data_IF_607261043869
#
_entry.id   IF_607261043869
#
_cell.length_a   1.000
_cell.length_b   1.000
_cell.length_c   1.000
_cell.angle_alpha   90.00
_cell.angle_beta   90.00
_cell.angle_gamma   90.00
#
_symmetry.space_group_name_H-M   'P 1'
#
loop_
_entity.id
_entity.type
_entity.pdbx_description
1 polymer ?
#
# COMPACT_ATOMS: atom_id res chain seq x y z
N UNK A 1 -23.76 -10.16 -5.27
CA UNK A 1 -22.32 -10.33 -5.38
C UNK A 1 -21.58 -10.57 -4.55
N UNK A 2 -20.41 -11.43 -4.24
CA UNK A 2 -19.54 -11.88 -3.27
C UNK A 2 -18.26 -11.51 -3.65
N UNK A 3 -17.61 -11.95 -1.99
CA UNK A 3 -16.01 -11.86 -2.51
C UNK A 3 -15.35 -13.00 -1.38
N UNK A 4 -14.98 -14.05 -2.28
CA UNK A 4 -13.71 -14.92 -1.22
C UNK A 4 -12.56 -14.64 -1.36
N UNK A 5 -11.93 -14.37 -0.04
CA UNK A 5 -10.56 -14.21 0.23
C UNK A 5 -10.38 -15.52 1.59
N UNK A 6 -9.50 -16.27 0.50
CA UNK A 6 -8.85 -17.13 1.32
C UNK A 6 -7.08 -16.37 1.96
N UNK A 7 -6.87 -16.61 3.29
CA UNK A 7 -5.31 -15.93 3.51
C UNK A 7 -4.51 -17.81 3.78
N UNK A 8 -3.28 -18.30 3.51
CA UNK A 8 -3.21 -18.95 4.46
C UNK A 8 -1.24 -18.59 4.43
N UNK A 9 -0.90 -19.01 5.50
CA UNK A 9 -0.08 -18.56 6.28
C UNK A 9 0.97 -19.84 6.45
N UNK A 10 2.12 -19.62 6.03
CA UNK A 10 3.06 -21.37 5.83
C UNK A 10 4.24 -21.15 6.59
N UNK A 11 4.69 -21.58 7.75
CA UNK A 11 6.07 -20.98 8.21
C UNK A 11 6.90 -22.61 8.46
N UNK A 12 8.06 -22.83 7.99
CA UNK A 12 8.79 -23.99 7.58
C UNK A 12 9.75 -23.74 9.30
N UNK A 13 10.29 -22.47 9.78
CA UNK A 13 11.52 -22.52 10.76
C UNK A 13 10.42 -21.66 12.34
N UNK A 14 8.98 -21.80 12.05
CA UNK A 14 8.35 -20.54 12.95
C UNK A 14 8.69 -18.99 12.93
N UNK A 15 9.92 -18.47 12.07
CA UNK A 15 9.90 -17.01 12.03
C UNK A 15 10.46 -17.17 10.58
N UNK A 16 9.73 -17.44 9.61
CA UNK A 16 9.32 -17.34 8.44
C UNK A 16 7.99 -17.20 7.56
N UNK A 17 7.49 -17.10 6.49
CA UNK A 17 6.46 -16.66 6.19
C UNK A 17 6.07 -17.22 4.94
N UNK A 18 5.56 -17.66 4.44
CA UNK A 18 5.18 -18.53 3.08
C UNK A 18 3.22 -17.99 2.90
N UNK A 19 2.96 -16.52 2.84
CA UNK A 19 2.26 -15.89 2.30
C UNK A 19 1.43 -16.13 0.84
N UNK A 20 0.58 -17.04 0.52
CA UNK A 20 -0.33 -17.35 -0.35
C UNK A 20 -1.82 -17.05 0.25
N UNK A 21 -2.43 -15.94 -0.84
CA UNK A 21 -3.78 -15.53 -1.10
C UNK A 21 -4.34 -16.11 -2.41
N UNK A 22 -5.39 -16.74 -2.04
CA UNK A 22 -6.45 -17.16 -2.86
C UNK A 22 -7.80 -16.22 -3.17
N UNK A 23 -8.06 -16.12 -4.10
CA UNK A 23 -9.54 -14.72 -4.03
C UNK A 23 -10.14 -15.00 -5.09
N UNK A 24 -11.38 -15.01 -5.08
CA UNK A 24 -12.73 -15.24 -6.09
C UNK A 24 -13.56 -14.40 -5.66
N UNK A 25 -14.34 -13.79 -6.83
CA UNK A 25 -15.30 -12.81 -6.53
C UNK A 25 -16.25 -12.39 -7.78
N UNK A 26 -17.45 -11.73 -7.77
CA UNK A 26 -17.66 -11.10 -8.80
C UNK A 26 -18.66 -9.41 -8.04
N UNK A 27 -18.31 -9.22 -7.13
CA UNK A 27 -18.54 -7.84 -6.53
C UNK A 27 -17.75 -6.68 -7.33
N UNK A 28 -18.24 -6.17 -8.10
CA UNK A 28 -18.12 -5.10 -9.13
C UNK A 28 -18.44 -4.13 -7.97
N UNK A 29 -17.92 -2.33 -8.46
CA UNK A 29 -18.27 -1.07 -7.68
C UNK A 29 -19.23 -0.65 -8.51
N UNK A 30 -20.45 -0.64 -7.39
CA UNK A 30 -21.74 -0.30 -8.25
C UNK A 30 -21.62 1.42 -8.46
N UNK A 31 -20.71 2.15 -8.03
CA UNK A 31 -20.51 3.71 -7.74
C UNK A 31 -19.86 3.87 -8.90
N UNK A 32 -20.14 4.63 -9.47
CA UNK A 32 -19.19 5.37 -10.98
C UNK A 32 -17.92 6.30 -10.45
N UNK A 33 -18.34 6.67 -9.32
CA UNK A 33 -17.20 8.07 -8.74
C UNK A 33 -16.06 7.45 -8.62
N UNK A 34 -15.13 7.05 -8.60
CA UNK A 34 -13.86 6.76 -8.28
C UNK A 34 -12.94 6.78 -6.66
N UNK A 35 -13.96 8.20 -6.12
CA UNK A 35 -13.58 8.15 -5.10
C UNK A 35 -14.58 7.40 -3.92
N UNK A 36 -15.71 6.76 -4.24
CA UNK A 36 -16.51 6.13 -3.78
C UNK A 36 -15.97 4.56 -3.95
N UNK A 37 -15.09 4.25 -4.29
CA UNK A 37 -14.54 2.89 -4.77
C UNK A 37 -14.52 2.18 -3.17
N UNK A 38 -14.89 1.10 -3.00
CA UNK A 38 -14.72 -0.16 -1.59
C UNK A 38 -13.49 -0.46 -1.58
N UNK A 39 -12.97 -0.49 -0.25
CA UNK A 39 -11.58 -1.02 -0.16
C UNK A 39 -11.89 -2.63 -0.63
N UNK A 40 -13.07 -3.32 -0.41
CA UNK A 40 -13.01 -4.69 -0.18
C UNK A 40 -13.74 -5.44 -1.84
N UNK A 41 -13.97 -4.49 -2.68
CA UNK A 41 -14.90 -4.82 -3.67
C UNK A 41 -13.70 -5.69 -4.85
N UNK A 42 -14.34 -6.83 -5.40
CA UNK A 42 -13.28 -7.74 -6.38
C UNK A 42 -14.58 -8.32 -7.05
N UNK A 43 -14.03 -7.53 -8.52
CA UNK A 43 -14.77 -7.49 -9.66
C UNK A 43 -14.00 -8.92 -10.26
N UNK A 44 -14.77 -9.79 -10.94
CA UNK A 44 -14.37 -11.26 -11.85
C UNK A 44 -15.60 -11.95 -12.52
N UNK A 45 -14.86 -12.66 -12.72
CA UNK A 45 -15.87 -13.86 -13.12
C UNK A 45 -16.36 -15.28 -11.93
N UNK A 46 -15.78 -15.06 -11.03
CA UNK A 46 -15.63 -15.54 -9.67
C UNK A 46 -14.83 -16.95 -9.46
N UNK A 47 -13.52 -16.76 -10.55
CA UNK A 47 -13.02 -17.54 -10.70
C UNK A 47 -12.04 -17.57 -10.17
N UNK A 48 -11.41 -18.65 -8.77
CA UNK A 48 -10.71 -18.94 -8.03
C UNK A 48 -8.84 -18.42 -8.89
N UNK A 49 -8.28 -17.64 -8.40
CA UNK A 49 -6.83 -17.28 -8.54
C UNK A 49 -6.05 -16.76 -7.60
N UNK A 50 -4.73 -17.13 -7.56
CA UNK A 50 -3.72 -16.69 -6.65
C UNK A 50 -3.45 -15.48 -7.15
N UNK A 51 -3.68 -14.85 -6.12
CA UNK A 51 -3.67 -12.63 -6.33
C UNK A 51 -2.59 -12.40 -5.21
N UNK A 52 -1.94 -13.31 -4.43
CA UNK A 52 -1.00 -13.13 -3.72
C UNK A 52 -0.35 -14.20 -3.81
N UNK A 53 1.59 -13.92 -3.73
CA UNK A 53 2.46 -15.51 -3.59
C UNK A 53 4.04 -14.62 -2.96
N UNK A 54 4.04 -14.65 -1.56
CA UNK A 54 5.69 -14.25 -1.56
C UNK A 54 5.94 -15.09 -0.39
N UNK A 55 7.59 -15.26 -0.49
CA UNK A 55 8.09 -15.26 1.10
C UNK A 55 8.74 -14.19 1.69
N UNK A 56 8.20 -13.96 3.47
CA UNK A 56 9.17 -13.48 3.92
C UNK A 56 10.36 -14.54 5.42
N UNK A 57 11.24 -13.81 5.23
CA UNK A 57 12.59 -14.41 6.17
C UNK A 57 13.17 -13.36 7.33
N UNK A 58 13.34 -14.13 8.20
CA UNK A 58 14.79 -12.79 9.06
C UNK A 58 15.53 -13.07 8.26
N UNK A 59 16.29 -11.82 8.83
CA UNK A 59 18.02 -11.78 8.27
C UNK A 59 18.72 -11.63 9.94
N UNK A 60 19.22 -11.96 10.62
CA UNK A 60 19.43 -11.42 11.69
C UNK A 60 18.17 -11.24 12.89
N UNK A 61 18.76 -10.34 14.07
CA UNK A 61 17.17 -9.83 14.56
C UNK A 61 16.73 -8.39 13.94
N UNK A 62 17.03 -7.95 13.26
CA UNK A 62 16.77 -6.44 12.91
C UNK A 62 16.06 -6.52 11.11
N UNK A 63 16.69 -7.08 10.58
CA UNK A 63 15.96 -7.21 9.26
C UNK A 63 14.96 -8.22 8.58
N UNK A 64 14.30 -8.19 7.99
CA UNK A 64 12.81 -9.03 7.56
C UNK A 64 13.27 -8.68 5.88
N UNK A 65 13.46 -9.98 4.96
CA UNK A 65 13.52 -9.72 3.91
C UNK A 65 12.10 -10.42 3.10
N UNK A 66 11.71 -9.96 2.04
CA UNK A 66 10.73 -10.46 1.31
C UNK A 66 10.96 -10.95 -0.22
N UNK A 67 10.18 -11.73 -0.72
CA UNK A 67 10.89 -12.09 -2.32
C UNK A 67 9.45 -12.80 -2.70
N UNK A 68 8.69 -12.03 -3.52
CA UNK A 68 7.67 -13.08 -3.91
C UNK A 68 7.18 -12.69 -5.74
N UNK A 69 6.19 -13.92 -6.55
CA UNK A 69 6.19 -13.93 -7.41
C UNK A 69 5.11 -12.89 -7.77
N UNK A 70 4.16 -12.40 -6.64
CA UNK A 70 3.09 -11.48 -6.54
C UNK A 70 2.74 -10.66 -5.19
N UNK A 71 3.81 -9.84 -5.20
CA UNK A 71 4.40 -9.28 -3.86
C UNK A 71 3.10 -8.35 -4.12
N UNK A 72 2.29 -7.46 -3.24
CA UNK A 72 1.92 -5.78 -3.06
C UNK A 72 2.62 -4.95 -2.42
N UNK A 73 3.35 -3.82 -2.18
CA UNK A 73 4.50 -2.66 -2.43
C UNK A 73 4.47 -2.30 -1.24
N UNK A 74 2.97 -2.26 -0.75
CA UNK A 74 2.57 -1.77 0.77
C UNK A 74 2.41 -2.62 1.81
N UNK A 75 2.96 -4.23 1.30
CA UNK A 75 3.24 -5.22 2.33
C UNK A 75 4.54 -5.52 2.97
N UNK A 76 5.47 -4.40 2.32
CA UNK A 76 6.91 -4.50 2.08
C UNK A 76 7.23 -3.45 3.08
N UNK A 77 6.40 -2.52 3.70
CA UNK A 77 6.67 -0.78 4.32
C UNK A 77 5.76 -1.43 5.66
N UNK A 78 6.29 -0.78 6.87
CA UNK A 78 5.58 -0.64 8.15
C UNK A 78 4.17 0.16 8.14
N UNK A 79 3.35 -0.28 8.92
CA UNK A 79 1.63 0.69 8.77
C UNK A 79 1.80 1.62 8.83
N UNK A 80 1.56 2.53 8.13
CA UNK A 80 1.90 3.99 8.34
C UNK A 80 0.72 4.47 8.89
N UNK A 81 -0.68 3.80 8.95
CA UNK A 81 -1.52 4.35 9.94
C UNK A 81 -2.81 3.25 10.51
N UNK A 82 -3.39 3.88 11.10
CA UNK A 82 -4.36 3.03 11.84
C UNK A 82 -5.74 2.78 11.55
N UNK A 83 -6.11 4.15 10.81
CA UNK A 83 -7.44 3.83 10.00
C UNK A 83 -7.98 2.69 9.25
N UNK A 84 -8.71 2.07 9.37
CA UNK A 84 -9.24 1.24 8.42
C UNK A 84 -10.46 1.61 7.53
N UNK A 85 -10.27 1.93 6.64
CA UNK A 85 -11.28 2.38 5.57
C UNK A 85 -12.46 1.47 5.43
N UNK A 86 -13.88 2.25 5.28
CA UNK A 86 -14.59 1.54 3.97
C UNK A 86 -14.18 1.88 2.95
N UNK A 87 -13.99 3.02 2.55
CA UNK A 87 -13.63 3.50 1.01
C UNK A 87 -12.12 3.33 0.88
N UNK A 88 -11.37 2.76 -0.41
CA UNK A 88 -9.91 2.63 -0.12
C UNK A 88 -9.52 3.72 -0.48
N UNK A 89 -9.87 4.91 -1.15
CA UNK A 89 -8.93 6.56 -0.96
C UNK A 89 -8.53 7.17 0.55
N UNK A 90 -9.29 6.30 1.51
CA UNK A 90 -8.62 6.65 2.69
C UNK A 90 -7.81 5.70 3.21
N UNK A 91 -7.28 4.63 2.50
CA UNK A 91 -6.55 3.42 2.96
C UNK A 91 -5.28 4.05 3.08
N UNK A 92 -4.39 3.38 4.12
CA UNK A 92 -2.83 3.63 3.89
C UNK A 92 -2.49 5.00 4.58
N UNK A 93 -3.42 6.10 4.84
CA UNK A 93 -2.98 7.58 5.19
C UNK A 93 -3.50 8.11 3.55
N UNK A 94 -4.46 7.79 2.70
CA UNK A 94 -4.46 8.17 1.47
C UNK A 94 -3.66 7.34 0.75
N UNK A 95 -4.17 6.61 -0.11
CA UNK A 95 -4.07 5.48 -1.32
C UNK A 95 -3.38 6.29 -2.63
N UNK A 96 -2.82 7.60 -2.19
CA UNK A 96 -2.50 8.85 -3.28
C UNK A 96 -1.00 8.43 -3.89
N UNK A 97 -0.50 8.79 -4.73
CA UNK A 97 0.52 9.02 -5.37
C UNK A 97 1.97 8.12 -4.69
N UNK A 98 2.07 7.98 -3.66
CA UNK A 98 2.90 7.23 -2.69
C UNK A 98 2.96 5.94 -2.96
N UNK A 99 1.74 5.42 -2.26
CA UNK A 99 1.08 3.85 -2.40
C UNK A 99 0.44 3.03 -3.15
N UNK A 100 0.30 3.65 -4.33
CA UNK A 100 -0.61 2.93 -5.26
C UNK A 100 -0.50 1.98 -5.70
N UNK A 101 -1.15 0.88 -5.36
CA UNK A 101 -1.10 -0.86 -5.13
C UNK A 101 -0.27 -0.69 -6.96
N UNK A 102 0.76 -1.74 -6.91
CA UNK A 102 1.23 -2.74 -7.93
C UNK A 102 1.61 -3.90 -6.65
N UNK A 103 1.45 -5.15 -7.97
CA UNK A 103 1.30 -6.60 -7.40
C UNK A 103 2.00 -7.27 -8.69
N UNK A 104 3.34 -7.95 -8.31
CA UNK A 104 4.20 -8.49 -9.68
C UNK A 104 5.10 -9.26 -8.62
N UNK A 105 6.19 -9.57 -9.50
CA UNK A 105 7.28 -9.91 -9.07
C UNK A 105 8.14 -8.75 -8.67
N UNK A 106 8.25 -9.12 -7.27
CA UNK A 106 8.92 -7.95 -5.82
C UNK A 106 10.00 -8.49 -4.99
N UNK A 107 10.88 -7.43 -4.23
CA UNK A 107 11.87 -7.53 -3.34
C UNK A 107 11.43 -6.51 -2.81
N UNK A 108 11.84 -6.52 -1.09
CA UNK A 108 12.36 -5.84 -0.49
C UNK A 108 12.43 -5.97 1.46
N UNK A 109 13.41 -5.01 1.53
CA UNK A 109 14.08 -5.43 2.86
C UNK A 109 13.62 -4.12 3.77
N UNK A 110 12.96 -4.69 4.81
CA UNK A 110 12.76 -4.08 6.41
C UNK A 110 13.38 -3.98 7.41
N UNK A 111 14.36 -2.75 7.89
CA UNK A 111 15.26 -2.77 9.01
C UNK A 111 14.39 -1.96 10.05
N UNK A 112 14.52 -2.83 11.58
CA UNK A 112 14.08 -2.39 12.59
C UNK A 112 15.17 -1.60 13.41
N UNK A 113 14.74 -0.69 14.38
CA UNK A 113 15.92 -0.65 15.70
C UNK A 113 15.31 -2.18 16.63
N UNK A 114 16.23 -2.40 17.34
CA UNK A 114 15.97 -3.14 18.29
C UNK A 114 15.96 -2.49 19.47
N UNK A 115 14.81 -2.28 20.19
CA UNK A 115 14.56 -1.30 21.28
C UNK A 115 13.72 -2.10 22.62
N UNK A 116 13.47 -1.84 23.49
CA UNK A 116 13.07 -2.91 24.71
C UNK A 116 11.32 -2.59 24.22
N UNK A 117 10.39 -3.49 24.72
CA UNK A 117 8.89 -3.52 24.39
C UNK A 117 8.33 -2.34 25.04
N UNK A 118 7.77 -1.75 23.89
CA UNK A 118 6.28 -0.56 23.85
C UNK A 118 7.48 0.89 23.47
N UNK A 119 8.50 0.59 23.51
CA UNK A 119 9.53 1.71 22.85
C UNK A 119 9.21 2.38 21.35
N UNK A 120 9.97 3.19 21.10
CA UNK A 120 9.57 4.06 19.88
C UNK A 120 11.01 3.33 19.56
N UNK A 121 10.81 2.89 18.27
CA UNK A 121 11.99 2.80 17.07
C UNK A 121 12.10 3.29 16.13
N UNK A 122 12.93 3.35 15.41
CA UNK A 122 13.50 3.64 14.10
C UNK A 122 13.04 2.32 13.46
N UNK A 123 12.38 2.59 11.75
CA UNK A 123 12.50 1.55 10.75
C UNK A 123 12.45 2.36 9.68
N UNK A 124 13.12 1.31 8.74
CA UNK A 124 13.78 1.74 7.17
C UNK A 124 13.18 0.49 6.86
N UNK A 125 12.32 0.75 5.11
CA UNK A 125 12.02 -0.34 4.16
C UNK A 125 12.57 0.04 3.02
N UNK A 126 12.80 -0.42 2.08
CA UNK A 126 12.44 -0.55 0.61
C UNK A 126 12.56 -1.66 -0.14
N UNK A 127 11.66 -1.54 -1.13
CA UNK A 127 10.86 -2.16 -1.96
C UNK A 127 10.54 -1.95 -3.37
N UNK A 128 11.06 -3.46 -4.16
CA UNK A 128 10.65 -2.90 -5.75
C UNK A 128 9.46 -3.94 -6.25
N UNK A 129 8.63 -3.55 -6.90
CA UNK A 129 7.90 -4.42 -7.35
C UNK A 129 7.51 -3.91 -9.21
N UNK A 130 7.76 -5.62 -10.00
CA UNK A 130 7.57 -4.82 -11.25
C UNK A 130 6.00 -5.13 -11.40
N UNK A 131 5.35 -4.75 -12.41
CA UNK A 131 4.04 -5.33 -13.41
C UNK A 131 4.11 -6.50 -13.54
N UNK A 132 3.02 -7.16 -13.00
CA UNK A 132 2.99 -8.66 -12.86
C UNK A 132 3.15 -9.38 -14.27
N UNK A 133 2.34 -8.63 -15.33
CA UNK A 133 2.48 -9.04 -16.84
C UNK A 133 4.03 -9.30 -17.08
N UNK A 134 4.55 -8.41 -17.38
CA UNK A 134 5.78 -7.74 -18.08
C UNK A 134 6.92 -8.43 -17.46
N UNK A 135 7.50 -8.03 -15.73
CA UNK A 135 8.15 -8.97 -15.13
C UNK A 135 8.18 -10.05 -15.23
N UNK A 136 7.23 -10.48 -15.46
CA UNK A 136 7.31 -12.53 -15.51
C UNK A 136 7.55 -12.74 -17.25
N UNK A 137 8.08 -11.74 -18.07
CA UNK A 137 8.64 -12.22 -19.38
C UNK A 137 10.28 -11.80 -18.72
N UNK A 138 11.38 -13.19 -19.71
CA UNK A 138 12.40 -13.34 -20.23
C UNK A 138 13.19 -12.98 -21.25
N UNK A 139 12.15 -12.21 -22.11
CA UNK A 139 12.56 -11.63 -23.56
C UNK A 139 12.51 -10.27 -23.63
N UNK A 140 13.09 -9.85 -24.82
CA UNK A 140 13.12 -8.57 -25.00
C UNK A 140 13.15 -7.20 -24.08
N UNK A 141 14.24 -7.36 -23.66
CA UNK A 141 14.29 -6.40 -22.21
C UNK A 141 12.62 -6.58 -21.32
N UNK A 142 12.52 -7.26 -21.55
CA UNK A 142 10.82 -7.33 -20.44
C UNK A 142 12.01 -8.41 -18.96
N UNK A 143 11.20 -7.89 -17.76
CA UNK A 143 11.95 -9.19 -16.98
C UNK A 143 11.94 -8.46 -15.55
N UNK A 144 12.02 -8.66 -14.02
CA UNK A 144 11.75 -7.93 -13.26
C UNK A 144 12.55 -6.44 -13.00
N UNK A 145 13.78 -6.58 -13.84
CA UNK A 145 14.24 -5.21 -14.00
C UNK A 145 14.99 -5.13 -15.34
N UNK A 146 13.74 -5.77 -16.37
CA UNK A 146 14.12 -4.92 -17.70
C UNK A 146 13.73 -3.68 -17.95
N UNK A 147 14.52 -2.74 -18.85
CA UNK A 147 14.72 -1.71 -19.35
C UNK A 147 13.05 -1.41 -19.88
N UNK A 148 11.99 -2.14 -20.67
CA UNK A 148 10.93 -1.88 -21.09
C UNK A 148 9.95 -2.72 -19.89
N UNK A 149 10.26 -2.70 -18.33
CA UNK A 149 9.49 -3.39 -17.68
C UNK A 149 9.00 -2.22 -16.76
N UNK A 150 7.56 -2.18 -16.76
CA UNK A 150 7.26 -1.12 -15.70
C UNK A 150 7.50 -1.56 -14.24
N UNK A 151 7.60 -0.55 -13.30
CA UNK A 151 8.41 -0.70 -11.89
C UNK A 151 8.15 0.30 -11.11
N UNK A 152 7.82 -0.25 -9.52
CA UNK A 152 7.47 0.42 -8.65
C UNK A 152 8.68 0.53 -7.27
N UNK A 153 9.50 1.20 -7.39
CA UNK A 153 10.39 0.68 -5.91
C UNK A 153 9.51 2.21 -4.88
N UNK A 154 9.36 1.74 -3.44
CA UNK A 154 8.96 2.11 -2.47
C UNK A 154 9.54 2.41 -0.81
N UNK A 155 10.25 3.21 -0.36
CA UNK A 155 10.91 3.41 0.63
C UNK A 155 10.08 4.54 1.55
N UNK A 156 10.66 3.77 3.12
CA UNK A 156 9.84 4.33 4.28
C UNK A 156 10.89 4.51 5.03
N UNK A 157 11.15 5.54 5.78
CA UNK A 157 11.77 6.04 7.11
C UNK A 157 10.86 6.01 8.02
N UNK A 158 10.64 5.59 9.30
CA UNK A 158 9.39 5.80 10.39
C UNK A 158 10.34 5.54 11.61
N UNK A 159 9.46 6.14 12.63
CA UNK A 159 9.73 6.47 13.84
C UNK A 159 8.42 6.33 14.63
N UNK A 160 8.60 5.52 15.63
CA UNK A 160 7.59 5.69 16.47
C UNK A 160 7.12 4.21 17.25
N UNK A 161 6.14 4.25 17.68
CA UNK A 161 5.75 2.66 18.84
C UNK A 161 4.18 2.53 18.37
N UNK A 162 3.46 1.51 19.75
CA UNK A 162 2.23 1.28 18.62
C UNK A 162 1.32 2.37 19.47
N UNK A 163 1.71 3.03 20.22
CA UNK A 163 0.38 4.34 20.06
C UNK A 163 0.66 5.44 19.39
N UNK A 164 2.05 5.20 18.73
CA UNK A 164 1.93 6.76 18.02
C UNK A 164 3.03 6.52 17.05
N UNK A 165 3.19 6.95 15.66
CA UNK A 165 3.66 6.69 14.66
C UNK A 165 4.04 7.68 13.68
N UNK A 166 4.89 7.74 12.83
CA UNK A 166 5.68 9.00 11.88
C UNK A 166 6.53 8.17 11.36
N UNK A 167 6.38 8.71 9.80
CA UNK A 167 6.88 8.13 8.37
C UNK A 167 6.96 8.84 7.03
N UNK A 168 8.02 9.19 7.06
CA UNK A 168 8.38 9.50 5.32
C UNK A 168 8.31 8.66 4.48
N UNK A 169 7.66 8.76 3.28
CA UNK A 169 7.90 7.87 2.79
C UNK A 169 8.07 8.64 0.92
N UNK A 170 8.90 7.70 0.14
CA UNK A 170 9.20 7.58 -1.06
C UNK A 170 9.29 6.61 -2.01
N UNK A 171 8.31 6.89 -3.10
CA UNK A 171 8.08 6.35 -4.64
C UNK A 171 8.72 6.29 -5.55
N UNK A 172 9.10 5.78 -6.28
CA UNK A 172 9.27 6.31 -7.73
C UNK A 172 8.91 5.12 -8.42
N UNK A 173 7.63 5.96 -9.51
CA UNK A 173 6.99 4.77 -10.86
C UNK A 173 7.63 5.05 -11.67
N UNK A 174 7.90 4.09 -12.59
CA UNK A 174 7.98 3.72 -13.94
C UNK A 174 6.87 3.14 -14.80
N UNK A 175 6.47 4.09 -15.95
CA UNK A 175 5.31 3.37 -16.55
C UNK A 175 4.18 3.60 -16.13
N UNK A 176 3.06 2.41 -16.15
CA UNK A 176 1.72 2.25 -15.67
C UNK A 176 1.71 2.01 -14.26
N UNK A 177 2.50 1.43 -13.49
CA UNK A 177 3.17 0.87 -12.45
C UNK A 177 2.03 1.75 -11.13
N UNK A 178 1.21 1.06 -10.68
CA UNK A 178 0.24 1.82 -9.44
C UNK A 178 -0.28 2.81 -10.15
N UNK A 179 -0.33 3.49 -11.03
CA UNK A 179 -1.60 3.79 -11.84
C UNK A 179 -3.34 2.93 -12.05
N UNK A 180 -3.35 3.10 -10.90
CA UNK A 180 -4.73 2.30 -11.11
C UNK A 180 -6.29 3.67 -11.48
N UNK A 181 -6.65 3.47 -12.33
CA UNK A 181 -7.85 4.57 -12.77
C UNK A 181 -9.49 4.30 -11.52
N UNK A 182 -9.05 3.04 -10.97
CA UNK A 182 -9.69 3.00 -9.79
C UNK A 182 -9.68 3.62 -8.33
N UNK A 183 -8.83 4.61 -8.07
CA UNK A 183 -8.20 5.00 -7.32
C UNK A 183 -7.70 6.72 -7.93
N UNK A 184 -9.16 7.38 -7.84
CA UNK A 184 -9.29 8.70 -7.98
C UNK A 184 -7.54 9.67 -7.94
N UNK A 185 -7.38 8.93 -7.14
CA UNK A 185 -6.07 9.61 -6.89
C UNK A 185 -4.31 9.03 -7.10
N UNK A 186 -4.34 7.86 -7.61
CA UNK A 186 -3.36 7.33 -8.60
C UNK A 186 -3.38 8.06 -9.72
N UNK A 187 -2.55 9.39 -9.58
CA UNK A 187 -2.20 10.13 -10.69
C UNK A 187 -2.66 9.87 -11.97
N UNK A 188 -3.42 11.45 -12.17
CA UNK A 188 -3.91 11.63 -13.71
C UNK A 188 -2.76 11.32 -14.72
N UNK A 189 -1.42 11.71 -14.32
CA UNK A 189 -0.31 11.64 -14.82
C UNK A 189 0.30 10.15 -15.55
N UNK A 190 -0.37 9.21 -15.35
CA UNK A 190 0.38 7.90 -15.45
C UNK A 190 -0.60 6.95 -16.47
N UNK A 191 -1.15 7.97 -17.48
CA UNK A 191 -1.96 7.22 -18.33
C UNK A 191 -1.10 7.44 -20.00
N UNK A 192 0.45 7.88 -19.66
CA UNK A 192 1.08 8.07 -20.92
C UNK A 192 2.68 7.37 -20.63
N UNK A 193 2.70 6.74 -21.20
CA UNK A 193 3.99 5.99 -19.92
C UNK A 193 5.17 6.07 -20.56
N UNK A 194 5.97 6.98 -21.43
CA UNK A 194 7.38 7.22 -21.34
C UNK A 194 8.12 7.80 -20.08
N UNK A 195 7.04 8.12 -19.05
CA UNK A 195 7.32 9.36 -18.10
C UNK A 195 7.51 8.56 -16.40
N UNK A 196 8.43 9.35 -16.02
CA UNK A 196 8.25 8.60 -13.86
C UNK A 196 7.56 9.65 -13.64
N UNK A 197 7.16 9.02 -12.39
CA UNK A 197 6.63 9.97 -11.13
C UNK A 197 7.24 9.68 -10.09
N UNK A 198 7.97 10.86 -9.73
CA UNK A 198 8.08 11.15 -8.33
C UNK A 198 7.38 11.46 -7.28
N UNK A 199 7.26 10.73 -6.11
CA UNK A 199 6.39 10.50 -5.04
C UNK A 199 6.69 10.92 -4.15
N UNK A 200 6.24 11.20 -2.87
CA UNK A 200 6.88 11.85 -1.19
C UNK A 200 5.49 11.42 -1.06
N UNK A 201 5.62 10.75 0.44
CA UNK A 201 4.39 11.08 1.83
C UNK A 201 4.73 10.95 2.99
N UNK A 202 3.91 11.59 3.71
CA UNK A 202 4.14 12.04 5.19
C UNK A 202 3.00 11.56 5.62
N UNK A 203 3.28 10.34 6.95
CA UNK A 203 1.75 9.49 7.42
C UNK A 203 2.41 9.63 8.57
N UNK A 204 1.13 9.56 9.88
CA UNK A 204 1.32 9.11 10.67
C UNK A 204 -0.07 8.73 11.78
N UNK A 205 0.07 8.14 13.05
CA UNK A 205 -0.99 7.92 13.97
C UNK A 205 -0.75 8.13 15.48
N UNK A 206 -1.78 8.48 15.84
CA UNK A 206 -2.10 8.86 17.27
C UNK A 206 -3.44 8.05 17.80
N UNK A 207 -2.87 7.38 18.86
CA UNK A 207 -3.29 6.36 19.54
C UNK A 207 -3.85 6.57 21.10
N UNK A 208 -5.41 6.87 21.80
CA UNK A 208 -5.07 6.97 23.35
C UNK A 208 -4.86 5.79 23.90
N UNK A 209 -4.08 5.87 25.03
CA UNK A 209 -4.23 4.47 25.73
C UNK A 209 -5.34 3.50 25.91
N UNK A 210 -6.53 3.71 26.15
CA UNK A 210 -7.95 3.58 26.35
C UNK A 210 -8.45 3.92 25.26
N UNK A 211 -9.41 2.93 24.89
CA UNK A 211 -10.44 3.03 24.37
C UNK A 211 -11.72 4.14 25.01
N UNK A 212 -12.67 5.30 24.22
CA UNK A 212 -13.05 5.61 25.38
C UNK A 212 -13.90 6.99 24.11
N UNK A 213 -14.53 8.16 24.39
CA UNK A 213 -14.38 9.74 23.97
C UNK A 213 -13.28 10.16 22.56
N UNK A 214 -11.83 9.73 23.00
CA UNK A 214 -10.80 10.63 22.30
C UNK A 214 -10.64 9.17 21.12
N UNK A 215 -11.04 10.12 19.82
CA UNK A 215 -10.50 8.90 18.64
C UNK A 215 -8.60 8.62 18.86
N UNK A 216 -8.61 7.29 17.56
CA UNK A 216 -7.39 7.33 17.04
C UNK A 216 -7.40 8.31 16.07
N UNK A 217 -6.47 8.75 15.91
CA UNK A 217 -6.07 9.66 14.48
C UNK A 217 -5.05 9.36 14.07
N UNK A 218 -5.64 9.35 12.69
CA UNK A 218 -4.50 8.99 11.91
C UNK A 218 -4.40 9.87 10.19
N UNK A 219 -3.33 10.51 9.78
CA UNK A 219 -3.14 11.53 8.90
C UNK A 219 -2.11 10.94 8.00
N UNK A 220 -2.16 11.45 6.63
CA UNK A 220 -1.60 11.28 5.30
C UNK A 220 -1.14 12.90 4.48
N UNK A 221 -0.49 12.70 3.93
CA UNK A 221 -0.10 13.53 3.14
C UNK A 221 0.80 13.00 1.99
N UNK A 222 0.36 13.21 0.77
CA UNK A 222 1.07 12.93 -0.49
C UNK A 222 1.36 14.60 -1.52
N UNK A 223 2.24 14.47 -2.23
CA UNK A 223 3.08 15.12 -3.30
C UNK A 223 3.29 14.21 -4.31
N UNK A 224 2.94 14.68 -5.24
CA UNK A 224 4.31 13.89 -6.66
C UNK A 224 4.03 14.79 -7.77
N UNK A 225 5.05 14.68 -8.15
CA UNK A 225 5.61 14.91 -9.51
C UNK A 225 6.35 14.43 -10.73
N UNK A 226 5.35 14.54 -12.10
CA UNK A 226 6.27 13.75 -13.67
C UNK A 226 6.94 14.40 -13.94
N UNK A 227 7.54 13.85 -14.62
CA UNK A 227 8.98 14.15 -15.98
C UNK A 227 8.19 13.99 -16.94
N UNK A 228 6.89 14.50 -17.50
CA UNK A 228 5.94 14.23 -18.39
C UNK A 228 6.07 15.76 -19.06
N UNK A 229 6.90 15.43 -20.57
CA UNK A 229 7.09 16.51 -21.22
C UNK A 229 5.69 16.55 -22.60
N UNK A 230 4.97 15.66 -22.24
CA UNK A 230 3.59 15.95 -22.87
C UNK A 230 2.74 16.73 -23.06
N UNK A 231 2.35 17.68 -23.56
CA UNK A 231 1.01 18.45 -23.77
C UNK A 231 -0.43 18.03 -22.66
N UNK A 232 -0.62 18.25 -21.58
CA UNK A 232 -1.64 17.46 -21.35
C UNK A 232 -2.05 16.70 -20.48
N UNK A 233 -0.40 16.09 -19.88
CA UNK A 233 -0.50 14.95 -18.41
C UNK A 233 0.00 16.41 -17.15
N UNK A 234 -0.80 15.14 -16.04
CA UNK A 234 -0.81 16.34 -15.06
C UNK A 234 0.92 16.48 -13.95
N UNK A 235 1.49 17.40 -14.09
CA UNK A 235 2.66 17.69 -13.76
C UNK A 235 3.02 17.58 -12.11
N UNK A 236 1.61 18.03 -11.48
CA UNK A 236 2.01 17.74 -10.07
C UNK A 236 0.66 16.82 -9.84
N UNK A 237 0.50 16.54 -8.61
CA UNK A 237 -0.57 15.98 -7.80
C UNK A 237 -0.43 15.70 -6.05
N UNK A 238 -1.21 16.28 -5.48
CA UNK A 238 -1.49 16.80 -4.42
C UNK A 238 -2.84 15.92 -3.19
N UNK A 239 -2.25 15.11 -2.20
CA UNK A 239 -3.28 14.74 -1.63
C UNK A 239 -3.02 14.78 -0.08
N UNK A 240 -4.66 14.41 0.65
CA UNK A 240 -4.79 14.97 2.11
C UNK A 240 -5.47 14.35 2.37
N UNK A 241 -5.33 13.40 3.64
CA UNK A 241 -6.45 12.89 4.82
C UNK A 241 -6.63 12.21 6.30
N UNK A 242 -7.49 12.89 6.80
CA UNK A 242 -7.40 12.68 8.27
C UNK A 242 -8.49 11.59 8.17
N UNK A 243 -8.38 10.36 9.18
CA UNK A 243 -9.06 9.51 9.55
C UNK A 243 -9.41 9.38 11.46
N UNK A 244 -10.52 9.17 11.65
CA UNK A 244 -10.72 9.43 13.05
C UNK A 244 -11.16 7.61 13.39
N UNK A 245 -10.99 7.10 14.53
CA UNK A 245 -11.22 5.89 14.52
C UNK A 245 -11.78 6.02 16.16
N UNK A 246 -12.90 5.41 16.83
CA UNK A 246 -13.35 5.11 17.92
C UNK A 246 -13.36 3.83 18.03
N UNK A 247 -12.49 2.84 18.76
CA UNK A 247 -12.93 1.42 18.94
C UNK A 247 -13.50 1.26 20.12
N UNK A 248 -14.46 0.38 20.22
CA UNK A 248 -15.53 -0.12 21.57
C UNK A 248 -16.87 1.04 21.53
N UNK A 249 -17.20 1.83 20.36
CA UNK A 249 -18.27 2.97 20.39
C UNK A 249 -19.53 1.90 20.64
N UNK A 250 -20.26 2.58 22.09
CA UNK A 250 -21.27 2.67 22.72
C UNK A 250 -20.95 0.64 22.97
N UNK A 251 -20.69 0.27 21.98
CA UNK A 251 -20.40 -1.42 22.82
C UNK A 251 -18.92 -1.67 22.40
N UNK A 252 -18.65 -2.63 23.42
CA UNK A 252 -17.50 -3.51 22.86
C UNK A 252 -17.69 -4.24 22.20
N UNK A 253 -16.89 -4.06 21.06
CA UNK A 253 -16.24 -4.59 19.89
C UNK A 253 -16.66 -3.69 18.50
N UNK A 254 -17.56 -3.07 18.78
CA UNK A 254 -17.98 -1.62 17.77
C UNK A 254 -17.32 -1.41 17.70
N UNK A 255 -16.93 -0.81 16.40
CA UNK A 255 -15.74 0.47 15.49
C UNK A 255 -16.69 1.38 14.85
N UNK A 256 -16.66 2.47 14.95
CA UNK A 256 -16.76 4.08 14.38
C UNK A 256 -15.50 4.68 13.90
N UNK A 257 -16.07 5.45 12.91
CA UNK A 257 -15.01 5.48 11.45
C UNK A 257 -15.44 7.12 10.73
N UNK A 258 -14.55 7.95 10.72
CA UNK A 258 -14.69 9.31 10.21
C UNK A 258 -13.54 9.06 9.40
N UNK A 259 -13.88 9.56 8.26
CA UNK A 259 -12.49 10.14 7.32
C UNK A 259 -12.75 11.41 6.45
N UNK A 260 -12.34 12.74 6.61
CA UNK A 260 -12.04 13.50 5.37
C UNK A 260 -10.13 13.97 4.77
N UNK A 261 -10.49 14.16 3.45
CA UNK A 261 -9.77 13.74 2.50
C UNK A 261 -9.83 14.93 1.43
N UNK A 262 -8.54 15.52 0.46
CA UNK A 262 -9.14 16.07 -0.55
C UNK A 262 -7.54 15.58 -1.52
N UNK A 263 -7.70 15.42 -3.18
CA UNK A 263 -7.27 15.67 -4.38
C UNK A 263 -6.94 16.47 -4.99
N UNK A 264 -5.95 17.06 -5.64
CA UNK A 264 -5.29 17.61 -6.71
C UNK A 264 -4.33 17.41 -7.86
#
# INVERSE_FOLDING_TARGET
SYRLTLHLYTSTTGKDLLYTRLRAGNMSNIWTNKNSYLSDAKSGDGTLKVDKLWYTFPLGDSFKVTVGALVENYYMVETPTRYKPILKAFKLGGYGAVMGASTGQGLGVQWRQNVDPGEAAFNVAASYVADGGEGAKSDQGLGMFGDDTDGLFLSQLGYGNRKWYISGLYAYKHGSVGSSPAMGYSTPAASSYDESLHAFGLRGYWSPSESGFIPTISGGYDFGFSDADAGGSTEEVRGWMVGLNWNDAGLKGNKLGLALGSYS
#
